data_IF_128122628543
#
_entry.id   IF_128122628543
#
_cell.length_a   1.000
_cell.length_b   1.000
_cell.length_c   1.000
_cell.angle_alpha   90.00
_cell.angle_beta   90.00
_cell.angle_gamma   90.00
#
_symmetry.space_group_name_H-M   'P 1'
#
loop_
_entity.id
_entity.type
_entity.pdbx_description
1 polymer ?
#
# COMPACT_ATOMS: atom_id res chain seq x y z
N UNK A 1 -34.68 -2.28 3.76
CA UNK A 1 -33.52 -1.18 4.56
C UNK A 1 -33.09 -1.66 5.83
N UNK A 2 -32.92 -2.19 6.85
CA UNK A 2 -31.96 -2.53 7.64
C UNK A 2 -30.89 -3.73 7.04
N UNK A 3 -31.26 -4.97 6.60
CA UNK A 3 -31.05 -5.98 5.82
C UNK A 3 -29.44 -4.95 4.76
N UNK A 4 -30.15 -4.03 4.18
CA UNK A 4 -29.22 -3.38 2.81
C UNK A 4 -28.20 -3.00 3.97
N UNK A 5 -28.43 -2.23 5.11
CA UNK A 5 -27.05 -1.28 5.57
C UNK A 5 -26.20 -2.79 5.88
N UNK A 6 -27.24 -3.44 6.59
CA UNK A 6 -26.42 -4.79 7.30
C UNK A 6 -25.33 -5.24 6.09
N UNK A 7 -25.73 -5.55 4.95
CA UNK A 7 -25.16 -5.80 3.87
C UNK A 7 -23.84 -5.06 3.35
N UNK A 8 -23.77 -3.56 3.56
CA UNK A 8 -22.89 -2.54 3.16
C UNK A 8 -21.77 -2.40 4.06
N UNK A 9 -21.99 -2.85 5.38
CA UNK A 9 -21.44 -3.04 6.59
C UNK A 9 -20.47 -3.83 6.77
N UNK A 10 -21.04 -5.22 5.51
CA UNK A 10 -20.22 -6.10 5.91
C UNK A 10 -19.03 -6.00 4.82
N UNK A 11 -19.36 -5.85 3.69
CA UNK A 11 -18.75 -5.21 2.30
C UNK A 11 -17.33 -4.34 3.04
N UNK A 12 -17.64 -2.99 3.54
CA UNK A 12 -17.09 -1.95 4.22
C UNK A 12 -16.04 -2.97 4.95
N UNK A 13 -16.36 -3.74 6.11
CA UNK A 13 -15.49 -4.63 6.59
C UNK A 13 -14.30 -5.29 5.85
N UNK A 14 -15.02 -6.03 4.60
CA UNK A 14 -13.99 -6.64 3.61
C UNK A 14 -13.16 -6.24 2.49
N UNK A 15 -14.08 -4.59 2.91
CA UNK A 15 -13.19 -3.50 1.77
C UNK A 15 -11.56 -2.83 2.84
N UNK A 16 -11.84 -2.81 3.88
CA UNK A 16 -10.96 -2.60 5.12
C UNK A 16 -9.64 -3.38 5.34
N UNK A 17 -10.06 -4.39 5.41
CA UNK A 17 -8.76 -5.75 5.28
C UNK A 17 -8.39 -6.06 3.93
N UNK A 18 -8.38 -5.68 2.95
CA UNK A 18 -8.26 -5.33 1.59
C UNK A 18 -7.06 -4.40 1.65
N UNK A 19 -7.82 -3.15 2.04
CA UNK A 19 -6.96 -1.61 2.20
C UNK A 19 -5.75 -2.69 2.48
N UNK A 20 -6.01 -2.81 3.77
CA UNK A 20 -4.98 -3.39 4.92
C UNK A 20 -3.89 -3.94 4.45
N UNK A 21 -4.29 -5.10 3.66
CA UNK A 21 -3.42 -6.26 3.00
C UNK A 21 -2.91 -5.57 1.65
N UNK A 22 -2.85 -4.82 1.01
CA UNK A 22 -2.55 -3.77 -0.12
C UNK A 22 -1.35 -2.87 0.66
N UNK A 23 -1.59 -2.42 1.19
CA UNK A 23 -0.75 -1.16 2.47
C UNK A 23 0.46 -2.38 3.06
N UNK A 24 0.39 -3.28 3.33
CA UNK A 24 0.92 -4.30 3.75
C UNK A 24 2.28 -4.40 2.76
N UNK A 25 1.51 -5.39 1.45
CA UNK A 25 2.47 -5.43 0.88
C UNK A 25 3.59 -4.39 0.26
N UNK A 26 2.67 -3.34 0.07
CA UNK A 26 3.39 -1.85 -0.53
C UNK A 26 4.32 -2.10 0.61
N UNK A 27 4.45 -2.11 1.80
CA UNK A 27 5.35 -1.63 2.76
C UNK A 27 7.03 -2.62 2.55
N UNK A 28 6.34 -3.93 2.40
CA UNK A 28 6.93 -5.05 2.11
C UNK A 28 8.02 -5.34 0.70
N UNK A 29 6.91 -4.38 -0.20
CA UNK A 29 7.94 -4.43 -1.48
C UNK A 29 8.85 -2.86 -1.46
N UNK A 30 8.28 -1.96 -0.68
CA UNK A 30 9.33 -0.85 -0.43
C UNK A 30 10.29 -1.34 0.39
N UNK A 31 10.50 -2.08 1.41
CA UNK A 31 11.66 -3.17 2.28
C UNK A 31 12.77 -3.83 1.64
N UNK A 32 11.87 -4.42 0.09
CA UNK A 32 13.02 -5.36 -0.33
C UNK A 32 13.76 -4.38 -1.28
N UNK A 33 12.96 -3.18 -2.05
CA UNK A 33 14.03 -2.40 -3.26
C UNK A 33 14.85 -1.65 -2.51
N UNK A 34 14.68 -1.03 -0.74
CA UNK A 34 15.40 -0.70 0.33
C UNK A 34 16.48 -1.38 0.86
N UNK A 35 16.58 -2.50 0.82
CA UNK A 35 17.24 -3.85 0.78
C UNK A 35 18.71 -3.90 -0.29
N UNK A 36 18.00 -4.09 -1.18
CA UNK A 36 18.53 -4.20 -2.74
C UNK A 36 19.39 -2.67 -2.69
N UNK A 37 19.06 -1.70 -2.38
CA UNK A 37 19.82 -0.05 -2.45
C UNK A 37 21.24 0.05 -1.50
N UNK A 38 20.88 -0.64 -0.33
CA UNK A 38 21.35 -0.80 0.42
C UNK A 38 22.73 -1.87 0.23
N UNK A 39 22.26 -3.19 -0.46
CA UNK A 39 23.27 -3.85 -0.81
C UNK A 39 24.05 -3.05 -1.75
N UNK A 40 23.52 -2.73 -2.46
CA UNK A 40 24.41 -1.51 -4.08
C UNK A 40 25.68 -0.43 -3.38
N UNK A 41 25.24 0.22 -2.32
CA UNK A 41 25.94 0.90 -1.26
C UNK A 41 27.02 0.41 -0.85
N UNK A 42 27.00 -1.05 -0.35
CA UNK A 42 27.79 -2.06 0.34
C UNK A 42 28.70 -2.49 -0.35
N UNK A 43 28.19 -2.71 -1.97
CA UNK A 43 28.95 -3.32 -2.59
C UNK A 43 30.26 -2.12 -3.23
N UNK A 44 29.29 -0.89 -3.51
CA UNK A 44 30.50 -0.13 -3.64
C UNK A 44 31.51 0.29 -2.87
N UNK A 45 31.06 0.58 -1.58
CA UNK A 45 32.17 0.72 -0.43
C UNK A 45 33.40 -0.28 -0.91
N UNK A 46 32.81 -1.63 -0.32
CA UNK A 46 33.73 -2.84 -0.48
C UNK A 46 34.72 -3.11 -1.74
N UNK A 47 34.15 -2.24 -3.16
CA UNK A 47 35.12 -1.96 -4.30
C UNK A 47 35.73 -0.60 -3.85
N UNK A 48 35.38 0.76 -3.33
CA UNK A 48 36.20 1.60 -3.20
C UNK A 48 37.54 1.17 -2.02
N UNK A 49 36.89 0.28 -0.80
CA UNK A 49 38.22 0.32 0.31
C UNK A 49 39.23 -1.19 -0.70
N UNK A 50 38.76 -1.87 -1.48
CA UNK A 50 39.62 -2.72 -2.09
C UNK A 50 40.50 -1.99 -3.52
N UNK A 51 39.93 -0.92 -3.96
CA UNK A 51 40.93 -0.52 -4.80
C UNK A 51 41.58 0.91 -4.73
N UNK A 52 41.28 1.19 -3.42
CA UNK A 52 41.73 2.60 -2.90
C UNK A 52 42.80 2.63 -2.55
N UNK A 53 43.40 1.44 -1.65
CA UNK A 53 44.82 1.46 -1.37
C UNK A 53 45.74 1.29 -2.49
N UNK A 54 46.44 1.38 -2.75
CA UNK A 54 47.61 1.79 -3.97
C UNK A 54 48.58 1.01 -2.82
N UNK A 55 48.87 -0.22 -2.56
CA UNK A 55 49.76 -1.12 -1.85
C UNK A 55 50.47 -2.28 -3.18
N UNK A 56 52.07 -1.80 -2.96
CA UNK A 56 52.88 -2.20 -4.45
C UNK A 56 51.90 -4.42 -4.30
N UNK A 57 51.70 -4.38 -5.42
CA UNK A 57 50.92 -5.49 -5.66
C UNK A 57 51.74 -6.35 -6.42
N UNK A 58 52.24 -7.78 -6.64
CA UNK A 58 52.43 -8.22 -7.52
C UNK A 58 52.57 -8.87 -8.58
N UNK A 59 52.46 -9.34 -9.56
CA UNK A 59 51.94 -9.79 -11.03
C UNK A 59 50.87 -10.77 -10.79
N UNK A 60 51.16 -11.91 -9.88
CA UNK A 60 49.92 -13.04 -9.34
C UNK A 60 48.74 -12.10 -8.62
N UNK A 61 49.28 -10.95 -7.98
CA UNK A 61 48.39 -10.53 -6.96
C UNK A 61 47.13 -9.17 -7.70
N UNK A 62 48.18 -8.56 -8.54
CA UNK A 62 47.53 -8.39 -9.92
C UNK A 62 46.12 -9.14 -10.54
N UNK A 63 46.34 -10.41 -11.34
CA UNK A 63 45.54 -10.87 -11.80
C UNK A 63 44.52 -11.19 -11.11
N UNK A 64 44.26 -11.74 -9.63
CA UNK A 64 43.58 -12.17 -8.83
C UNK A 64 42.89 -10.57 -8.51
N UNK A 65 43.06 -9.64 -7.94
CA UNK A 65 42.73 -8.07 -8.15
C UNK A 65 41.46 -7.83 -9.44
N UNK A 66 42.05 -8.05 -10.50
CA UNK A 66 41.09 -8.08 -11.57
C UNK A 66 40.29 -8.87 -11.99
N UNK A 67 40.24 -10.20 -11.18
CA UNK A 67 39.27 -11.17 -11.13
C UNK A 67 38.13 -10.61 -10.76
N UNK A 68 38.49 -10.32 -9.28
CA UNK A 68 37.77 -9.78 -8.50
C UNK A 68 37.04 -8.09 -8.68
N UNK A 69 37.80 -7.53 -9.44
CA UNK A 69 37.32 -6.15 -9.78
C UNK A 69 36.21 -6.77 -10.83
N UNK A 70 36.38 -7.89 -11.74
CA UNK A 70 35.20 -7.99 -12.83
C UNK A 70 33.66 -8.77 -11.95
N UNK A 71 34.31 -9.28 -11.40
CA UNK A 71 32.99 -10.44 -10.20
C UNK A 71 32.09 -9.26 -9.63
N UNK A 72 32.65 -8.12 -8.91
CA UNK A 72 32.39 -6.81 -8.17
C UNK A 72 31.41 -5.85 -9.49
N UNK A 73 32.41 -5.65 -10.06
CA UNK A 73 31.15 -4.93 -11.46
C UNK A 73 30.44 -6.08 -11.79
N UNK A 74 29.94 -6.90 -12.07
CA UNK A 74 28.70 -7.84 -12.13
C UNK A 74 27.57 -7.51 -11.60
N UNK A 75 28.27 -8.10 -9.94
CA UNK A 75 27.73 -8.65 -9.20
C UNK A 75 26.53 -7.31 -8.92
N UNK A 76 27.41 -5.38 -9.54
CA UNK A 76 26.63 -4.65 -9.64
C UNK A 76 25.97 -4.66 -10.42
N UNK A 77 25.87 -4.57 -11.96
CA UNK A 77 24.84 -4.75 -12.81
C UNK A 77 23.51 -5.65 -12.34
N UNK A 78 23.91 -6.42 -11.73
CA UNK A 78 23.08 -7.83 -11.52
C UNK A 78 22.05 -6.99 -10.63
N UNK A 79 22.91 -6.05 -9.24
CA UNK A 79 21.91 -5.45 -8.19
C UNK A 79 21.36 -4.51 -8.65
N UNK A 80 21.95 -3.71 -9.82
CA UNK A 80 21.21 -2.37 -10.54
C UNK A 80 19.64 -2.75 -11.74
N UNK A 81 19.87 -4.33 -11.77
CA UNK A 81 18.66 -4.85 -12.77
C UNK A 81 17.67 -5.35 -11.30
N UNK A 82 18.32 -5.74 -10.39
CA UNK A 82 17.20 -5.98 -9.51
C UNK A 82 16.69 -5.11 -8.42
N UNK A 83 16.91 -4.01 -8.49
CA UNK A 83 16.84 -2.44 -7.93
C UNK A 83 15.16 -2.40 -9.01
N UNK A 84 15.92 -2.02 -10.26
CA UNK A 84 14.89 -1.72 -11.06
C UNK A 84 13.59 -2.27 -11.01
N UNK A 85 13.53 -3.47 -11.17
CA UNK A 85 12.89 -4.68 -11.28
C UNK A 85 11.73 -4.14 -9.81
N UNK A 86 12.83 -4.60 -8.44
CA UNK A 86 12.23 -4.18 -7.21
C UNK A 86 11.25 -2.97 -7.21
N UNK A 87 11.97 -1.65 -7.82
CA UNK A 87 11.22 -0.40 -7.96
C UNK A 87 9.69 -0.52 -8.69
N UNK A 88 9.88 -1.27 -9.62
CA UNK A 88 8.11 -1.15 -10.66
C UNK A 88 7.51 -2.29 -9.80
N UNK A 89 8.36 -3.07 -8.83
CA UNK A 89 7.22 -3.88 -7.97
C UNK A 89 6.30 -2.72 -6.72
N UNK A 90 7.02 -1.88 -6.75
CA UNK A 90 6.80 -1.01 -5.54
C UNK A 90 5.86 0.15 -5.96
N UNK A 91 6.20 0.39 -7.31
CA UNK A 91 4.54 0.95 -8.22
C UNK A 91 3.64 0.58 -8.55
N UNK A 92 4.07 -0.69 -8.41
CA UNK A 92 2.72 -1.55 -8.91
C UNK A 92 2.29 -1.36 -7.80
N UNK A 93 2.82 -2.12 -6.48
CA UNK A 93 1.64 -2.51 -5.13
C UNK A 93 0.95 -0.78 -4.63
N UNK A 94 2.03 0.61 -5.06
CA UNK A 94 1.05 1.47 -4.36
C UNK A 94 0.08 1.73 -5.79
N UNK A 95 0.18 0.94 -6.48
CA UNK A 95 -1.02 1.41 -7.31
C UNK A 95 -2.23 0.72 -7.53
N UNK A 96 -1.88 -0.68 -6.55
CA UNK A 96 -3.11 -1.36 -5.99
C UNK A 96 -3.53 -0.74 -4.58
N UNK A 97 -2.74 -0.26 -3.70
CA UNK A 97 -3.15 0.52 -2.94
C UNK A 97 -4.18 1.51 -2.90
N UNK A 98 -3.79 2.86 -3.79
CA UNK A 98 -4.71 4.10 -3.86
C UNK A 98 -5.98 3.05 -4.34
N UNK A 99 -6.19 1.76 -5.53
CA UNK A 99 -7.51 1.01 -5.90
C UNK A 99 -8.07 1.09 -5.23
N UNK A 100 -7.62 0.25 -3.82
CA UNK A 100 -8.15 -0.64 -2.73
C UNK A 100 -8.70 0.55 -1.85
N UNK A 101 -7.84 1.57 -1.58
CA UNK A 101 -8.26 2.87 -0.85
C UNK A 101 -9.65 3.23 -1.53
N UNK A 102 -9.90 3.80 -2.96
CA UNK A 102 -11.09 4.30 -3.68
C UNK A 102 -11.88 3.39 -3.39
N UNK A 103 -11.68 1.73 -3.33
CA UNK A 103 -12.91 1.16 -3.13
C UNK A 103 -13.71 0.65 -1.91
N UNK A 104 -12.70 0.91 -1.10
CA UNK A 104 -12.94 1.58 0.62
C UNK A 104 -13.45 2.52 1.07
N UNK A 105 -13.00 4.04 0.40
CA UNK A 105 -14.28 5.03 0.24
C UNK A 105 -15.77 5.26 0.05
N UNK A 106 -15.45 4.59 -1.53
CA UNK A 106 -17.03 4.00 -2.05
C UNK A 106 -17.78 3.39 -0.98
N UNK A 107 -17.24 2.31 -0.35
CA UNK A 107 -17.92 1.17 0.04
C UNK A 107 -18.67 2.44 1.61
N UNK A 108 -17.71 2.77 2.03
CA UNK A 108 -17.77 3.92 3.33
C UNK A 108 -19.49 5.11 2.99
N UNK A 109 -19.39 5.47 1.72
CA UNK A 109 -19.98 6.11 0.69
C UNK A 109 -21.76 5.34 0.80
N UNK A 110 -21.82 4.21 0.55
CA UNK A 110 -22.40 3.82 0.34
C UNK A 110 -23.27 2.86 1.29
N UNK A 111 -22.59 2.58 2.52
CA UNK A 111 -22.72 2.19 3.52
C UNK A 111 -23.42 3.44 4.35
N UNK A 112 -23.13 4.78 4.12
CA UNK A 112 -23.62 5.69 4.38
C UNK A 112 -24.73 6.45 4.11
N UNK A 113 -24.80 6.26 2.96
CA UNK A 113 -26.04 6.75 2.11
C UNK A 113 -27.13 5.57 2.28
N UNK A 114 -27.24 4.50 2.49
CA UNK A 114 -28.21 3.25 2.71
C UNK A 114 -28.44 3.55 4.52
N UNK A 115 -27.66 4.01 5.19
CA UNK A 115 -28.37 4.62 6.35
C UNK A 115 -28.87 5.25 6.50
N UNK A 116 -28.76 6.40 5.66
CA UNK A 116 -29.96 8.06 5.64
C UNK A 116 -30.90 7.53 5.23
N UNK A 117 -30.96 6.63 4.06
CA UNK A 117 -32.27 6.23 3.47
C UNK A 117 -33.02 5.53 4.50
N UNK A 118 -32.53 4.49 5.18
CA UNK A 118 -33.14 3.57 6.59
C UNK A 118 -33.50 4.68 7.51
N UNK A 119 -33.25 6.02 8.10
CA UNK A 119 -33.69 7.13 8.98
C UNK A 119 -34.73 8.01 8.27
N UNK A 120 -34.67 8.32 6.93
CA UNK A 120 -35.70 8.81 6.12
C UNK A 120 -36.90 7.83 6.24
N UNK A 121 -36.69 6.83 5.58
CA UNK A 121 -37.66 5.94 5.44
C UNK A 121 -38.85 5.52 7.40
N UNK A 122 -37.97 5.09 8.50
CA UNK A 122 -38.27 5.61 9.47
C UNK A 122 -38.93 6.48 9.67
N UNK A 123 -38.64 7.93 9.74
CA UNK A 123 -38.90 8.77 9.86
C UNK A 123 -40.54 9.04 9.07
N UNK A 124 -40.25 8.96 7.76
CA UNK A 124 -41.14 9.20 7.30
C UNK A 124 -42.74 7.95 7.14
N UNK A 125 -42.24 6.78 7.89
CA UNK A 125 -43.23 5.63 8.46
C UNK A 125 -43.64 6.04 9.68
N UNK A 126 -43.00 7.02 10.61
CA UNK A 126 -43.64 8.15 12.20
C UNK A 126 -44.57 8.89 11.51
N UNK A 127 -44.39 9.77 10.58
CA UNK A 127 -45.20 11.06 10.12
C UNK A 127 -46.52 10.24 9.74
N UNK A 128 -46.35 9.36 9.02
CA UNK A 128 -47.65 8.53 8.35
C UNK A 128 -48.29 8.04 9.49
N UNK A 129 -48.34 8.14 10.29
CA UNK A 129 -48.99 7.68 11.93
C UNK A 129 -49.97 9.16 12.15
N UNK A 130 -51.87 8.47 12.55
CA UNK A 130 -52.49 9.26 12.25
C UNK A 130 -52.25 10.35 14.17
N UNK A 131 -51.74 9.30 15.26
CA UNK A 131 -51.58 9.77 16.52
C UNK A 131 -50.11 10.95 16.50
N UNK A 132 -49.09 10.84 15.78
CA UNK A 132 -47.85 11.58 15.82
C UNK A 132 -48.43 12.79 14.86
N UNK A 133 -48.91 12.84 13.56
CA UNK A 133 -49.98 13.95 12.49
C UNK A 133 -50.70 14.75 14.01
N UNK A 134 -51.65 14.23 14.65
CA UNK A 134 -52.16 15.01 15.55
C UNK A 134 -51.50 15.68 16.80
N UNK A 135 -50.47 14.99 17.34
CA UNK A 135 -49.42 15.59 18.70
C UNK A 135 -48.66 16.32 18.05
N UNK A 136 -48.09 16.54 16.55
CA UNK A 136 -47.48 17.86 15.96
C UNK A 136 -48.57 18.81 15.90
N UNK A 137 -50.00 18.62 15.51
CA UNK A 137 -51.20 19.60 15.38
C UNK A 137 -51.41 20.53 16.63
N UNK A 138 -51.16 19.53 17.66
CA UNK A 138 -51.32 20.24 18.94
C UNK A 138 -50.21 21.14 20.03
N UNK A 139 -48.80 20.62 19.10
CA UNK A 139 -47.83 21.25 19.70
C UNK A 139 -47.49 23.15 19.19
N UNK A 140 -48.10 23.14 18.29
CA UNK A 140 -47.74 24.40 17.60
C UNK A 140 -48.71 25.60 18.02
N UNK A 141 -49.92 25.28 19.13
CA UNK A 141 -50.60 26.18 19.38
C UNK A 141 -50.35 27.02 20.93
#
# INVERSE_FOLDING_TARGET
>A
MKGLVGRRQRVLRVRHVQHAMAVAEAARARDEAAGIAHNIERLARVRSDLFGTQGLATGASFAAMQELATRLEQAGRQLDGALYDANRKVETKEGLTLAANREKEIATRLKDRARAELEEWRENKLAALPRYRRMQRSGEA
#
